data_IF_113649140637
#
_entry.id   IF_113649140637
#
_cell.length_a   1.000
_cell.length_b   1.000
_cell.length_c   1.000
_cell.angle_alpha   90.00
_cell.angle_beta   90.00
_cell.angle_gamma   90.00
#
_symmetry.space_group_name_H-M   'P 1'
#
loop_
_entity.id
_entity.type
_entity.pdbx_description
1 polymer ?
#
# COMPACT_ATOMS: atom_id res chain seq x y z
N UNK A 1 6.20 15.81 21.57
CA UNK A 1 6.22 15.90 20.25
C UNK A 1 6.07 14.35 19.46
N UNK A 2 6.05 13.95 18.50
CA UNK A 2 5.81 12.84 17.85
C UNK A 2 6.85 12.48 17.83
N UNK A 3 7.03 10.67 18.17
CA UNK A 3 8.14 10.10 18.18
C UNK A 3 8.06 8.72 16.48
N UNK A 4 6.41 8.45 16.73
CA UNK A 4 6.09 7.30 15.82
C UNK A 4 5.21 7.68 14.75
N UNK A 5 4.80 7.66 13.50
CA UNK A 5 4.07 8.12 12.47
C UNK A 5 3.82 6.24 11.93
N UNK A 6 2.75 6.41 11.78
CA UNK A 6 2.48 4.61 11.05
C UNK A 6 1.78 5.16 9.76
N UNK A 7 2.14 4.81 8.91
CA UNK A 7 0.95 4.82 7.62
C UNK A 7 0.83 3.74 6.69
N UNK A 8 -0.68 3.65 7.42
CA UNK A 8 -1.37 2.78 6.85
C UNK A 8 -1.91 2.07 5.65
N UNK A 9 -2.05 1.09 4.57
CA UNK A 9 -1.90 1.45 3.44
C UNK A 9 -1.69 2.02 2.28
N UNK A 10 -0.14 2.04 2.77
CA UNK A 10 0.57 3.15 2.16
C UNK A 10 1.17 2.53 0.67
N UNK A 11 0.62 1.51 0.09
CA UNK A 11 0.14 0.78 -1.65
C UNK A 11 -0.98 2.04 -2.09
N UNK A 12 -1.18 2.98 -1.30
CA UNK A 12 -1.92 4.24 -1.63
C UNK A 12 -1.59 5.16 -2.18
N UNK A 13 -0.05 5.21 -2.70
CA UNK A 13 0.75 5.81 -2.99
C UNK A 13 0.70 5.94 -4.44
N UNK A 14 0.12 5.08 -4.76
CA UNK A 14 -0.42 4.74 -6.64
C UNK A 14 -1.52 5.52 -7.12
N UNK A 15 -2.54 5.86 -6.01
CA UNK A 15 -4.11 6.79 -5.82
C UNK A 15 -3.76 8.31 -6.30
N UNK A 16 -4.61 8.83 -5.85
CA UNK A 16 -5.08 10.30 -5.89
C UNK A 16 -4.84 10.87 -4.52
N UNK A 17 -4.57 9.96 -3.64
CA UNK A 17 -4.32 10.51 -2.48
C UNK A 17 -2.61 10.16 -2.20
N UNK A 18 -2.22 9.75 -2.82
CA UNK A 18 -0.46 9.53 -3.20
C UNK A 18 0.60 10.54 -2.82
N UNK A 19 0.06 12.16 -3.33
CA UNK A 19 0.99 13.44 -3.22
C UNK A 19 0.71 13.67 -1.82
N UNK A 20 -0.22 13.54 -1.34
CA UNK A 20 -0.68 14.67 0.19
C UNK A 20 0.20 13.24 1.02
N UNK A 21 0.47 11.74 1.13
CA UNK A 21 1.44 10.55 1.76
C UNK A 21 2.67 11.16 1.62
N UNK A 22 3.21 11.36 0.08
CA UNK A 22 4.27 11.86 -0.38
C UNK A 22 4.81 13.41 0.37
N UNK A 23 3.96 13.83 0.43
CA UNK A 23 4.02 15.78 0.61
C UNK A 23 4.07 15.15 2.39
N UNK A 24 3.83 14.55 3.45
CA UNK A 24 3.88 14.06 4.99
C UNK A 24 4.97 13.12 5.15
N UNK A 25 4.98 12.77 4.84
CA UNK A 25 6.52 12.25 4.53
C UNK A 25 7.88 12.95 4.71
N UNK A 26 8.08 13.50 3.15
CA UNK A 26 9.19 14.14 3.10
C UNK A 26 9.08 15.54 3.86
N UNK A 27 8.24 16.02 4.54
CA UNK A 27 7.77 16.92 5.61
C UNK A 27 8.21 16.20 6.45
N UNK A 28 8.56 15.47 7.06
CA UNK A 28 8.69 14.27 8.61
C UNK A 28 10.17 14.17 8.33
N UNK A 29 10.65 13.38 6.96
CA UNK A 29 12.18 13.56 6.94
C UNK A 29 12.67 14.64 6.86
N UNK A 30 12.29 15.47 6.85
CA UNK A 30 12.88 17.15 6.61
C UNK A 30 13.03 17.58 7.88
N UNK A 31 12.53 17.20 8.79
CA UNK A 31 11.99 17.11 10.38
C UNK A 31 13.41 16.47 10.95
N UNK A 32 13.14 15.52 10.79
CA UNK A 32 14.48 14.45 11.15
C UNK A 32 15.74 14.80 11.19
N UNK A 33 16.41 15.52 10.07
CA UNK A 33 17.30 15.84 9.37
C UNK A 33 17.33 17.18 9.91
N UNK A 34 16.74 18.10 10.05
CA UNK A 34 16.80 19.52 10.05
C UNK A 34 16.71 19.59 11.76
N UNK A 35 16.02 18.85 12.68
CA UNK A 35 15.87 19.03 14.42
C UNK A 35 16.98 17.91 14.93
N UNK A 36 17.56 16.65 13.95
CA UNK A 36 18.15 15.82 14.44
C UNK A 36 17.29 15.01 15.80
N UNK A 37 15.66 15.10 15.59
CA UNK A 37 15.19 14.14 16.56
C UNK A 37 14.59 13.09 15.85
N UNK A 38 14.62 11.63 15.41
CA UNK A 38 14.32 10.85 15.75
C UNK A 38 12.77 10.77 15.50
N UNK A 39 12.37 9.94 14.62
CA UNK A 39 10.64 9.88 14.27
C UNK A 39 10.73 8.77 13.34
N UNK A 40 10.07 7.36 13.98
CA UNK A 40 10.33 6.61 13.52
C UNK A 40 8.94 6.35 12.22
N UNK A 41 9.15 5.81 11.07
CA UNK A 41 8.10 5.65 10.31
C UNK A 41 7.85 4.20 10.44
N UNK A 42 6.35 3.66 9.97
CA UNK A 42 6.14 2.68 9.70
C UNK A 42 5.19 2.22 8.95
N UNK A 43 5.35 1.84 7.62
CA UNK A 43 4.44 1.80 6.45
C UNK A 43 3.85 0.17 6.83
N UNK A 44 2.76 0.26 6.35
CA UNK A 44 1.89 -0.90 6.57
C UNK A 44 1.18 -1.03 5.25
N UNK A 45 1.21 -2.10 3.88
CA UNK A 45 1.10 -1.93 2.70
C UNK A 45 0.45 -3.76 2.20
N UNK A 46 -0.52 -3.58 1.35
CA UNK A 46 -0.65 -4.55 0.93
C UNK A 46 0.79 -5.37 -0.45
N UNK A 47 0.51 -6.14 -0.34
CA UNK A 47 1.68 -6.78 -1.22
C UNK A 47 1.62 -6.31 -2.63
N UNK A 48 2.65 -5.37 -2.68
CA UNK A 48 2.65 -4.47 -4.28
C UNK A 48 3.62 -5.31 -4.93
N UNK A 49 3.77 -5.73 -6.27
CA UNK A 49 5.55 -5.45 -6.10
C UNK A 49 6.58 -4.63 -6.12
N UNK A 50 6.02 -3.18 -6.11
CA UNK A 50 7.49 -1.73 -5.85
C UNK A 50 7.77 -2.32 -4.67
N UNK A 51 7.53 -2.76 -3.97
CA UNK A 51 7.75 -2.89 -2.39
C UNK A 51 9.25 -2.33 -1.98
N UNK A 52 9.94 -2.32 -2.65
CA UNK A 52 11.72 -1.45 -2.85
C UNK A 52 11.46 -0.47 -2.57
N UNK A 53 10.90 0.00 -3.47
CA UNK A 53 11.26 1.49 -3.25
C UNK A 53 10.16 1.83 -2.55
N UNK A 54 9.23 1.31 -2.14
CA UNK A 54 8.63 2.27 -1.05
C UNK A 54 8.76 2.16 0.33
N UNK A 55 10.09 1.08 0.30
CA UNK A 55 10.92 0.61 1.48
C UNK A 55 11.94 2.21 1.60
N UNK A 56 12.54 2.50 0.29
CA UNK A 56 13.78 3.43 0.08
C UNK A 56 13.12 4.76 0.51
N UNK A 57 12.08 4.88 -0.20
CA UNK A 57 11.09 6.04 0.01
C UNK A 57 10.68 6.59 1.47
N UNK A 58 10.70 5.44 2.92
CA UNK A 58 10.63 5.64 4.08
C UNK A 58 11.96 5.43 4.43
N UNK A 59 12.74 5.68 3.71
CA UNK A 59 14.67 5.40 4.40
C UNK A 59 14.40 3.70 5.45
N UNK A 60 13.46 2.87 4.90
CA UNK A 60 13.98 1.64 5.66
C UNK A 60 15.17 0.94 5.10
N UNK A 61 15.84 0.01 5.86
CA UNK A 61 16.82 -0.27 5.54
C UNK A 61 16.08 -1.71 5.52
N UNK A 62 16.53 -2.23 3.77
CA UNK A 62 16.07 -2.97 3.36
C UNK A 62 16.25 -4.57 3.68
N UNK A 63 17.30 -5.14 4.78
CA UNK A 63 17.83 -6.33 5.16
C UNK A 63 16.70 -6.64 6.59
N UNK A 64 16.71 -5.98 7.32
CA UNK A 64 16.45 -5.41 8.78
C UNK A 64 14.65 -4.80 8.79
N UNK A 65 14.54 -4.17 8.04
CA UNK A 65 13.43 -3.68 8.09
C UNK A 65 12.26 -3.91 7.27
N UNK A 66 12.52 -4.14 6.38
CA UNK A 66 11.40 -4.47 4.94
C UNK A 66 11.13 -6.03 5.00
N UNK A 67 9.45 -6.62 5.06
CA UNK A 67 8.98 -7.39 5.85
C UNK A 67 8.14 -7.33 4.38
N UNK A 68 8.09 -8.21 3.41
CA UNK A 68 6.98 -9.14 2.69
C UNK A 68 7.04 -10.25 2.86
N UNK A 69 5.07 -10.21 2.77
CA UNK A 69 4.52 -11.37 2.89
C UNK A 69 4.02 -11.71 1.51
N UNK A 70 4.09 -12.92 1.27
CA UNK A 70 2.54 -13.04 -0.03
C UNK A 70 1.30 -13.64 0.72
N UNK A 71 0.61 -13.72 -0.54
CA UNK A 71 -0.83 -14.96 -0.11
C UNK A 71 -1.25 -15.94 0.67
N UNK A 72 0.28 -16.43 1.00
CA UNK A 72 0.19 -17.61 1.65
C UNK A 72 0.03 -17.35 3.12
N UNK A 73 0.62 -16.25 3.59
CA UNK A 73 0.69 -15.74 4.72
C UNK A 73 -0.58 -14.99 5.58
N UNK A 74 -2.10 -15.27 4.86
CA UNK A 74 -3.23 -14.97 5.16
C UNK A 74 -3.64 -15.64 6.16
N UNK A 75 -3.97 -15.36 7.18
CA UNK A 75 -4.56 -16.54 8.38
C UNK A 75 -5.69 -17.28 7.90
N UNK A 76 -6.61 -16.85 7.08
CA UNK A 76 -7.38 -17.41 6.53
C UNK A 76 -7.06 -17.67 4.67
N UNK A 77 -6.66 -18.25 4.45
CA UNK A 77 -6.35 -18.87 2.85
C UNK A 77 -7.61 -17.94 2.10
N UNK A 78 -7.20 -17.25 1.10
CA UNK A 78 -8.63 -16.75 0.05
C UNK A 78 -8.23 -17.12 -1.11
N UNK A 79 -9.58 -18.50 -1.73
CA UNK A 79 -9.51 -18.78 -2.97
C UNK A 79 -10.28 -17.83 -3.80
N UNK A 80 -9.84 -17.38 -5.20
CA UNK A 80 -10.15 -16.20 -5.88
C UNK A 80 -10.48 -16.98 -7.45
N UNK A 81 -11.68 -16.41 -7.77
CA UNK A 81 -12.32 -17.21 -8.83
C UNK A 81 -12.52 -15.44 -9.92
N UNK A 82 -12.40 -15.62 -11.04
CA UNK A 82 -12.56 -14.12 -12.01
C UNK A 82 -14.01 -14.92 -13.06
N UNK A 83 -15.23 -14.51 -13.03
CA UNK A 83 -16.07 -14.36 -13.72
C UNK A 83 -16.19 -13.05 -14.95
N UNK A 84 -15.31 -13.35 -15.91
CA UNK A 84 -15.44 -12.14 -17.02
C UNK A 84 -16.34 -12.95 -17.68
N UNK A 85 -17.19 -11.16 -17.56
CA UNK A 85 -18.75 -11.41 -18.73
C UNK A 85 -18.02 -9.89 -19.93
N UNK A 86 -18.21 -10.99 -21.22
CA UNK A 86 -18.19 -10.62 -22.29
C UNK A 86 -19.09 -9.57 -23.32
N UNK A 87 -20.14 -9.36 -22.49
CA UNK A 87 -21.19 -9.20 -23.39
C UNK A 87 -20.97 -7.72 -23.08
N UNK A 88 -21.32 -6.71 -24.76
CA UNK A 88 -21.25 -5.25 -24.18
C UNK A 88 -22.68 -4.32 -24.05
N UNK A 89 -23.68 -5.22 -24.47
CA UNK A 89 -24.96 -4.78 -23.99
C UNK A 89 -25.09 -4.20 -22.65
N UNK A 90 -25.49 -3.22 -22.05
CA UNK A 90 -24.87 -2.78 -20.43
C UNK A 90 -26.41 -3.70 -19.95
N UNK A 91 -27.31 -3.82 -20.50
CA UNK A 91 -28.63 -4.31 -19.93
C UNK A 91 -28.66 -6.06 -20.12
N UNK A 92 -27.91 -6.31 -20.93
CA UNK A 92 -27.55 -8.15 -20.92
C UNK A 92 -26.20 -8.60 -20.43
N UNK A 93 -25.52 -7.71 -19.80
CA UNK A 93 -24.21 -7.59 -19.36
C UNK A 93 -24.79 -7.84 -17.92
N UNK A 94 -25.71 -6.83 -17.38
CA UNK A 94 -26.38 -6.75 -15.78
C UNK A 94 -27.35 -8.00 -15.65
N UNK A 95 -28.05 -8.88 -16.58
CA UNK A 95 -28.72 -9.73 -16.58
C UNK A 95 -27.78 -10.75 -16.32
N UNK A 96 -26.98 -11.29 -16.85
CA UNK A 96 -25.93 -12.60 -17.21
C UNK A 96 -25.09 -12.35 -15.55
N UNK A 97 -24.53 -11.27 -15.08
CA UNK A 97 -24.15 -10.89 -14.02
C UNK A 97 -25.12 -11.62 -12.43
N UNK A 98 -26.25 -11.43 -12.89
CA UNK A 98 -27.41 -11.82 -11.70
C UNK A 98 -27.74 -13.53 -12.32
N UNK A 99 -27.51 -13.63 -13.38
CA UNK A 99 -27.68 -15.48 -13.34
C UNK A 99 -26.31 -16.42 -13.56
N UNK A 100 -25.45 -15.61 -13.12
CA UNK A 100 -24.22 -16.62 -13.07
C UNK A 100 -23.90 -15.82 -11.11
#
# INVERSE_FOLDING_TARGET
>A
LVRLIIFDEIHLLHDNRGPVLESIVARTLRQIETTKEHIRLVGLSATVPNHEDVALFLRVDLKSGLFKFDNSYRPVPLAQQYIGINVKKPLQRFQLMNDI
#
